data_IF_247080808933
#
_entry.id   IF_247080808933
#
_cell.length_a   1.000
_cell.length_b   1.000
_cell.length_c   1.000
_cell.angle_alpha   90.00
_cell.angle_beta   90.00
_cell.angle_gamma   90.00
#
_symmetry.space_group_name_H-M   'P 1'
#
loop_
_entity.id
_entity.type
_entity.pdbx_description
1 polymer ?
#
# COMPACT_ATOMS: atom_id res chain seq x y z
N UNK A 1 8.58 -9.15 -41.64
CA UNK A 1 9.31 -7.67 -40.73
C UNK A 1 8.26 -7.41 -39.78
N UNK A 2 8.58 -7.40 -38.63
CA UNK A 2 7.58 -6.82 -37.56
C UNK A 2 8.34 -6.49 -36.43
N UNK A 3 9.38 -5.50 -36.11
CA UNK A 3 10.37 -5.23 -34.97
C UNK A 3 9.34 -4.34 -33.70
N UNK A 4 9.49 -4.90 -33.26
CA UNK A 4 9.32 -3.86 -31.37
C UNK A 4 7.80 -3.18 -30.98
N UNK A 5 7.26 -3.63 -29.77
CA UNK A 5 6.97 -2.46 -28.22
C UNK A 5 6.75 -3.02 -27.70
N UNK A 6 7.97 -3.92 -27.26
CA UNK A 6 7.86 -4.36 -25.30
C UNK A 6 9.01 -4.06 -24.73
N UNK A 7 10.10 -3.10 -24.71
CA UNK A 7 10.87 -2.93 -24.44
C UNK A 7 11.23 -1.63 -23.77
N UNK A 8 10.92 -0.52 -23.83
CA UNK A 8 11.07 0.83 -23.97
C UNK A 8 10.78 1.61 -22.27
N UNK A 9 9.62 0.48 -21.64
CA UNK A 9 8.88 0.96 -20.62
C UNK A 9 10.00 0.29 -19.51
N UNK A 10 10.47 -0.74 -19.72
CA UNK A 10 11.36 -1.55 -18.71
C UNK A 10 12.61 -0.94 -18.38
N UNK A 11 13.11 -0.22 -19.96
CA UNK A 11 14.34 0.84 -19.83
C UNK A 11 14.41 1.79 -19.11
N UNK A 12 13.13 3.06 -19.81
CA UNK A 12 13.05 4.13 -18.73
C UNK A 12 12.68 3.95 -17.47
N UNK A 13 11.94 3.10 -17.05
CA UNK A 13 11.98 2.78 -15.20
C UNK A 13 13.25 2.29 -14.96
N UNK A 14 14.16 1.80 -15.22
CA UNK A 14 15.68 1.12 -14.60
C UNK A 14 16.64 2.51 -15.01
N UNK A 15 16.36 3.76 -15.85
CA UNK A 15 17.01 4.58 -15.99
C UNK A 15 16.90 6.05 -14.60
N UNK A 16 15.49 5.80 -14.70
CA UNK A 16 14.87 6.84 -13.75
C UNK A 16 14.87 6.54 -12.17
N UNK A 17 15.02 5.16 -12.32
CA UNK A 17 15.51 4.14 -11.17
C UNK A 17 16.88 4.65 -10.46
N UNK A 18 18.01 4.11 -11.22
CA UNK A 18 19.18 4.86 -10.69
C UNK A 18 19.47 6.09 -10.55
N UNK A 19 18.98 7.07 -11.49
CA UNK A 19 19.44 9.01 -11.91
C UNK A 19 18.78 9.16 -9.89
N UNK A 20 17.36 8.37 -9.83
CA UNK A 20 16.82 8.75 -8.48
C UNK A 20 18.11 8.01 -7.05
N UNK A 21 18.54 6.81 -7.07
CA UNK A 21 18.82 6.33 -6.27
C UNK A 21 20.23 6.97 -6.19
N UNK A 22 21.18 7.60 -7.30
CA UNK A 22 21.80 8.34 -6.99
C UNK A 22 22.17 9.77 -5.76
N UNK A 23 20.80 10.20 -6.42
CA UNK A 23 20.33 11.26 -5.58
C UNK A 23 19.85 10.90 -4.62
N UNK A 24 19.19 10.17 -4.16
CA UNK A 24 18.78 9.52 -2.49
C UNK A 24 19.93 9.60 -1.74
N UNK A 25 21.14 8.62 -2.48
CA UNK A 25 22.43 9.08 -1.55
C UNK A 25 22.90 10.16 -0.99
N UNK A 26 23.18 11.14 -2.11
CA UNK A 26 23.27 12.85 -1.91
C UNK A 26 22.55 13.38 -0.74
N UNK A 27 21.31 13.24 -0.67
CA UNK A 27 20.18 13.33 0.44
C UNK A 27 20.42 13.30 1.52
N UNK A 28 20.70 11.62 2.24
CA UNK A 28 20.53 11.03 2.99
C UNK A 28 21.96 11.40 3.96
N UNK A 29 22.92 12.30 3.51
CA UNK A 29 24.13 12.52 3.79
C UNK A 29 23.79 14.07 4.73
N UNK A 30 22.75 14.77 4.25
CA UNK A 30 22.86 16.10 3.95
C UNK A 30 21.06 16.69 5.09
N UNK A 31 20.88 16.36 6.46
CA UNK A 31 19.87 16.81 7.32
C UNK A 31 20.03 16.39 8.92
N UNK A 32 20.28 17.74 9.95
CA UNK A 32 20.79 17.30 11.21
C UNK A 32 20.43 18.89 11.28
N UNK A 33 19.34 19.29 11.12
CA UNK A 33 18.91 20.66 11.56
C UNK A 33 17.79 21.01 12.30
N UNK A 34 17.92 20.43 13.52
CA UNK A 34 16.73 21.34 14.77
C UNK A 34 16.32 22.02 14.45
N UNK A 35 15.10 21.90 13.61
CA UNK A 35 13.29 21.95 13.33
C UNK A 35 12.32 20.73 12.74
N UNK A 36 11.81 20.21 13.79
CA UNK A 36 10.83 19.37 13.30
C UNK A 36 9.50 19.68 12.46
N UNK A 37 9.34 19.16 11.41
CA UNK A 37 8.27 19.33 10.69
C UNK A 37 7.99 17.76 10.66
N UNK A 38 6.48 17.85 10.84
CA UNK A 38 5.53 16.85 10.62
C UNK A 38 5.40 16.82 9.06
N UNK A 39 5.71 14.98 8.65
CA UNK A 39 5.46 14.90 7.41
C UNK A 39 4.10 15.58 6.60
N UNK A 40 4.67 16.26 5.51
CA UNK A 40 3.75 16.62 4.94
C UNK A 40 4.16 16.58 3.38
N UNK A 41 2.44 15.99 2.04
CA UNK A 41 2.67 15.56 1.15
C UNK A 41 3.69 16.65 0.13
N UNK A 42 4.36 16.02 -0.83
CA UNK A 42 4.97 17.03 -1.92
C UNK A 42 4.47 18.07 -2.29
N UNK A 43 2.94 18.06 -2.54
CA UNK A 43 1.75 18.58 -3.17
C UNK A 43 0.18 18.28 -2.74
N UNK A 44 -0.57 19.37 -2.79
CA UNK A 44 -2.05 18.67 -3.08
C UNK A 44 -2.56 17.72 -1.65
N UNK A 45 -3.09 16.75 -1.80
CA UNK A 45 -3.99 16.34 -0.48
C UNK A 45 -3.24 14.88 -0.41
N UNK A 46 -3.10 15.00 1.20
CA UNK A 46 -2.92 14.01 1.64
C UNK A 46 -3.33 13.84 3.16
N UNK A 47 -4.27 11.94 3.36
CA UNK A 47 -5.20 12.00 4.21
C UNK A 47 -4.43 11.08 5.02
N UNK A 48 -5.49 9.72 5.36
CA UNK A 48 -4.97 8.50 6.06
C UNK A 48 -3.12 7.95 5.97
N UNK A 49 -2.32 7.96 7.34
CA UNK A 49 -1.50 7.06 7.01
C UNK A 49 -1.54 5.66 6.86
N UNK A 50 -0.80 4.80 6.31
CA UNK A 50 -1.35 3.26 5.60
C UNK A 50 0.36 2.53 5.84
N UNK A 51 0.33 1.28 6.45
CA UNK A 51 1.45 0.42 6.45
C UNK A 51 2.78 1.05 6.32
N UNK A 52 2.47 1.56 7.94
CA UNK A 52 4.09 1.83 8.22
C UNK A 52 4.96 0.51 8.97
N UNK A 53 6.25 0.12 8.18
CA UNK A 53 6.99 -0.74 9.00
C UNK A 53 8.23 -0.50 8.66
N UNK A 54 9.38 -1.14 8.83
CA UNK A 54 10.89 -1.20 9.52
C UNK A 54 11.21 -2.48 8.30
N UNK A 55 11.87 -1.74 7.21
CA UNK A 55 12.42 -2.90 6.03
C UNK A 55 13.72 -2.44 5.68
N UNK A 56 14.62 -3.05 5.64
CA UNK A 56 16.36 -2.75 5.02
C UNK A 56 16.59 -1.70 6.46
N UNK A 57 16.53 -1.57 7.23
CA UNK A 57 17.22 -0.26 8.33
C UNK A 57 16.27 0.87 8.13
N UNK A 58 15.50 1.03 7.25
CA UNK A 58 14.50 2.20 7.40
C UNK A 58 12.97 1.94 7.61
N UNK A 59 12.60 3.05 8.45
CA UNK A 59 10.88 2.81 8.62
C UNK A 59 10.67 3.28 7.21
N UNK A 60 9.69 2.91 6.76
CA UNK A 60 8.68 3.52 5.62
C UNK A 60 7.23 3.54 6.51
N UNK A 61 6.74 4.92 5.64
CA UNK A 61 5.34 5.25 5.80
C UNK A 61 4.67 5.83 4.53
N UNK A 62 3.20 5.00 4.55
CA UNK A 62 2.76 5.14 3.29
C UNK A 62 1.41 5.82 3.47
N UNK A 63 0.60 6.62 3.07
CA UNK A 63 -0.41 7.49 3.14
C UNK A 63 -1.18 7.58 1.79
N UNK A 64 -2.62 7.76 1.74
CA UNK A 64 -3.61 8.11 0.94
C UNK A 64 -3.06 9.61 0.64
N UNK A 65 -2.57 9.32 -1.04
CA UNK A 65 -2.21 10.65 -1.94
C UNK A 65 -2.72 11.02 -3.10
N UNK A 66 -2.91 12.06 -3.20
CA UNK A 66 -3.84 12.52 -4.36
C UNK A 66 -2.84 13.38 -5.26
N UNK A 67 -2.04 12.90 -6.38
CA UNK A 67 -0.73 13.70 -7.02
C UNK A 67 -0.86 15.40 -7.54
N UNK A 68 -2.31 15.09 -8.20
CA UNK A 68 -2.48 16.29 -9.36
C UNK A 68 -3.54 16.92 -8.70
N UNK A 69 -4.55 16.81 -8.19
CA UNK A 69 -6.09 17.61 -7.54
C UNK A 69 -6.87 17.00 -6.59
N UNK A 70 -7.55 17.71 -6.08
CA UNK A 70 -8.54 17.12 -4.85
C UNK A 70 -9.33 15.80 -5.85
N UNK A 71 -9.95 15.84 -6.74
CA UNK A 71 -10.59 15.13 -7.75
C UNK A 71 -10.10 14.00 -8.44
N UNK A 72 -8.74 14.12 -8.08
CA UNK A 72 -7.38 12.67 -8.40
C UNK A 72 -7.98 11.70 -7.65
N UNK A 73 -7.40 10.44 -8.32
CA UNK A 73 -7.96 9.33 -7.18
C UNK A 73 -6.18 9.14 -6.40
N UNK A 74 -6.98 7.96 -5.52
CA UNK A 74 -6.06 7.88 -4.35
C UNK A 74 -5.00 6.99 -4.77
N UNK A 75 -3.91 7.62 -4.63
CA UNK A 75 -2.42 6.14 -4.55
C UNK A 75 -2.05 6.02 -2.98
N UNK A 76 -1.35 5.63 -3.06
CA UNK A 76 -0.21 5.55 -1.77
C UNK A 76 0.90 6.39 -1.89
N UNK A 77 0.87 7.25 -1.48
CA UNK A 77 2.25 8.32 -0.79
C UNK A 77 3.15 7.35 -0.38
N UNK A 78 4.12 7.66 -0.48
CA UNK A 78 5.66 6.72 0.49
C UNK A 78 6.79 7.85 1.06
N UNK A 79 7.05 7.60 2.19
CA UNK A 79 8.05 8.35 2.56
C UNK A 79 9.26 7.35 3.25
N UNK A 80 10.52 7.40 3.87
CA UNK A 80 11.18 6.44 4.54
C UNK A 80 11.74 7.32 5.56
N UNK A 81 12.11 6.55 6.38
CA UNK A 81 13.33 7.35 7.97
C UNK A 81 14.27 6.09 8.51
N UNK A 82 15.22 6.91 9.06
CA UNK A 82 16.09 6.13 9.93
C UNK A 82 15.54 6.33 11.57
N UNK A 83 14.79 7.35 12.03
CA UNK A 83 14.30 8.09 13.06
C UNK A 83 12.88 8.07 13.56
N UNK A 84 11.97 7.71 12.35
CA UNK A 84 10.43 8.30 12.54
C UNK A 84 10.39 9.88 12.48
N UNK A 85 11.55 10.65 12.43
CA UNK A 85 11.61 12.24 12.59
C UNK A 85 11.83 12.90 11.05
N UNK A 86 12.66 12.60 10.77
CA UNK A 86 13.10 13.03 9.71
C UNK A 86 12.70 12.06 8.18
N UNK A 87 11.84 12.89 7.72
CA UNK A 87 11.33 11.92 6.49
C UNK A 87 12.24 12.48 5.10
N UNK A 88 11.89 11.25 3.98
CA UNK A 88 12.32 11.42 2.73
C UNK A 88 11.68 11.09 2.02
N UNK A 89 10.94 11.98 1.01
CA UNK A 89 9.71 11.57 0.18
C UNK A 89 10.28 10.60 -0.68
N UNK A 90 9.45 9.31 -1.25
CA UNK A 90 9.81 8.52 -1.97
C UNK A 90 8.55 8.56 -3.37
N UNK A 91 8.98 7.69 -4.26
CA UNK A 91 8.35 7.56 -5.29
C UNK A 91 6.73 6.86 -5.28
N UNK A 92 5.57 7.28 -5.78
CA UNK A 92 4.42 7.02 -5.14
C UNK A 92 4.77 5.18 -5.25
N UNK A 93 3.99 4.49 -3.95
CA UNK A 93 4.12 2.78 -3.76
C UNK A 93 3.08 2.28 -4.54
N UNK A 94 1.84 2.61 -4.50
CA UNK A 94 0.91 1.98 -5.04
C UNK A 94 0.09 3.45 -6.14
N UNK A 95 -0.42 2.45 -7.16
CA UNK A 95 -1.03 3.50 -8.09
C UNK A 95 -2.59 2.21 -8.37
N UNK A 96 -3.50 3.41 -8.54
CA UNK A 96 -5.08 2.22 -9.16
C UNK A 96 -4.54 1.89 -10.12
N UNK A 97 -5.51 0.17 -10.44
CA UNK A 97 -5.46 -0.17 -11.62
C UNK A 97 -6.45 -0.54 -12.76
N UNK A 98 -7.01 -1.57 -11.75
CA UNK A 98 -8.40 -2.24 -11.92
C UNK A 98 -9.32 -1.53 -10.97
N UNK A 99 -9.12 -1.12 -9.81
CA UNK A 99 -9.70 -0.26 -8.78
C UNK A 99 -9.89 1.30 -9.26
N UNK A 100 -10.59 2.05 -9.04
CA UNK A 100 -10.57 3.52 -8.87
C UNK A 100 -9.36 4.17 -8.20
N UNK A 101 -9.64 3.75 -6.66
CA UNK A 101 -8.83 4.20 -5.71
C UNK A 101 -7.96 2.89 -4.82
N UNK A 102 -6.70 3.28 -4.49
CA UNK A 102 -6.15 2.40 -3.78
C UNK A 102 -6.01 3.05 -1.98
N UNK A 103 -7.25 2.72 -1.55
CA UNK A 103 -7.83 3.11 -0.22
C UNK A 103 -6.84 3.00 1.02
N UNK A 104 -7.32 3.23 1.74
CA UNK A 104 -6.44 2.58 3.10
C UNK A 104 -5.98 1.14 3.30
N UNK A 105 -5.15 0.75 4.01
CA UNK A 105 -5.02 -0.39 4.45
C UNK A 105 -3.60 -0.75 5.04
N UNK A 106 -2.70 -1.67 5.55
CA UNK A 106 -1.49 -2.25 6.39
C UNK A 106 -0.38 -2.67 5.03
N UNK A 107 0.72 -2.62 6.33
CA UNK A 107 2.24 -3.93 5.04
C UNK A 107 2.02 -4.98 6.74
N UNK A 108 2.50 -5.93 5.68
CA UNK A 108 3.73 -7.02 6.76
C UNK A 108 4.48 -7.14 6.16
N UNK A 109 5.42 -7.57 6.94
CA UNK A 109 6.80 -7.46 6.84
C UNK A 109 7.61 -9.01 6.88
N UNK A 110 7.96 -9.86 5.92
CA UNK A 110 8.07 -11.38 5.92
C UNK A 110 9.94 -10.86 5.60
N UNK A 111 10.44 -12.12 5.78
CA UNK A 111 12.35 -12.32 5.72
C UNK A 111 12.58 -11.89 4.45
N UNK A 112 11.98 -11.74 3.41
CA UNK A 112 12.48 -11.82 2.07
C UNK A 112 11.49 -10.55 1.20
N UNK A 113 10.57 -9.99 1.53
CA UNK A 113 9.70 -9.02 0.85
C UNK A 113 8.35 -8.55 1.59
N UNK A 114 7.88 -7.45 1.76
CA UNK A 114 6.83 -6.58 2.12
C UNK A 114 5.53 -7.09 1.44
N UNK A 115 4.41 -6.84 2.05
CA UNK A 115 3.28 -6.91 1.54
C UNK A 115 2.26 -6.29 1.93
N UNK A 116 1.74 -5.71 0.83
CA UNK A 116 0.75 -4.82 1.26
C UNK A 116 -0.58 -5.37 0.94
N UNK A 117 -1.69 -5.25 1.94
CA UNK A 117 -3.10 -5.45 1.84
C UNK A 117 -3.76 -3.73 1.76
N UNK A 118 -4.49 -3.55 1.09
CA UNK A 118 -5.41 -2.12 1.12
C UNK A 118 -7.09 -2.97 0.33
N UNK A 119 -7.60 -1.17 0.56
CA UNK A 119 -9.00 -1.67 0.17
C UNK A 119 -8.94 -0.59 -1.25
N UNK A 120 -9.47 -1.65 -2.66
CA UNK A 120 -9.50 -1.29 -3.81
C UNK A 120 -11.20 -0.57 -4.25
N UNK A 121 -11.06 0.34 -4.21
CA UNK A 121 -12.70 0.86 -4.35
C UNK A 121 -13.18 0.61 -5.54
N UNK A 122 -14.61 0.42 -5.45
CA UNK A 122 -15.27 -0.61 -6.52
C UNK A 122 -14.90 -2.18 -7.17
N UNK A 123 -14.00 -2.67 -6.24
CA UNK A 123 -13.25 -3.95 -6.33
C UNK A 123 -13.12 -4.95 -5.04
N UNK A 124 -12.49 -4.44 -4.07
CA UNK A 124 -12.37 -4.97 -2.96
C UNK A 124 -11.19 -4.73 -2.37
N UNK A 125 -10.67 -5.71 -1.07
CA UNK A 125 -9.64 -5.73 -0.85
C UNK A 125 -8.12 -6.23 -1.92
N UNK A 126 -7.27 -6.01 -2.35
CA UNK A 126 -6.41 -6.04 -3.33
C UNK A 126 -4.77 -6.40 -2.12
N UNK A 127 -3.95 -7.24 -2.62
CA UNK A 127 -2.56 -7.33 -2.28
C UNK A 127 -1.47 -6.64 -3.41
N UNK A 128 -0.51 -6.51 -2.88
CA UNK A 128 0.72 -6.27 -3.35
C UNK A 128 1.96 -6.76 -2.47
N UNK A 129 3.01 -6.68 -3.30
CA UNK A 129 4.16 -7.24 -3.03
C UNK A 129 5.75 -6.42 -3.32
N UNK A 130 6.61 -5.96 -2.25
CA UNK A 130 7.53 -5.72 -2.97
C UNK A 130 9.10 -6.07 -1.88
N UNK A 131 10.13 -6.57 -2.50
CA UNK A 131 11.11 -7.03 -2.42
C UNK A 131 12.29 -6.13 -2.26
N UNK A 132 12.29 -5.06 -3.12
CA UNK A 132 13.96 -4.61 -3.36
C UNK A 132 14.19 -3.15 -1.74
N UNK A 133 15.41 -2.55 -1.69
CA UNK A 133 15.71 -2.56 -0.86
C UNK A 133 14.97 -1.25 -0.29
N UNK A 134 14.37 -0.38 -1.28
CA UNK A 134 13.88 0.84 -0.87
C UNK A 134 12.12 0.69 -0.69
N UNK A 135 11.63 -0.12 -0.90
CA UNK A 135 9.63 -0.27 -1.18
C UNK A 135 9.48 0.22 -2.34
N UNK A 136 10.13 0.61 -3.63
CA UNK A 136 9.79 1.71 -4.60
C UNK A 136 9.19 0.45 -6.04
N UNK A 137 9.10 -0.74 -5.64
CA UNK A 137 8.66 -2.18 -6.99
C UNK A 137 7.57 -2.36 -5.97
N UNK A 138 6.24 -2.33 -6.66
CA UNK A 138 5.08 -2.89 -5.85
C UNK A 138 4.57 -3.93 -6.83
N UNK A 139 4.33 -5.05 -7.17
CA UNK A 139 3.72 -5.73 -7.94
C UNK A 139 2.58 -6.35 -7.47
N UNK A 140 1.46 -6.08 -8.17
CA UNK A 140 0.32 -6.11 -7.66
C UNK A 140 -0.24 -7.80 -7.50
N UNK A 141 -0.78 -8.38 -7.24
CA UNK A 141 -1.46 -10.05 -7.30
C UNK A 141 -2.32 -9.49 -8.41
N UNK A 142 -2.11 -10.69 -9.55
CA UNK A 142 -2.96 -10.94 -10.77
C UNK A 142 -4.15 -11.50 -10.35
N UNK A 143 -4.83 -12.31 -9.43
CA UNK A 143 -5.39 -12.21 -8.80
C UNK A 143 -6.65 -11.38 -8.20
N UNK A 144 -6.19 -9.83 -7.82
CA UNK A 144 -6.93 -9.12 -7.44
C UNK A 144 -8.53 -8.70 -8.05
N UNK A 145 -9.34 -8.45 -6.77
CA UNK A 145 -9.26 -7.87 -5.39
C UNK A 145 -9.06 -9.67 -4.98
N UNK A 146 -8.33 -10.04 -3.95
CA UNK A 146 -7.87 -11.33 -2.97
C UNK A 146 -9.57 -11.36 -2.33
N UNK A 147 -10.24 -10.06 -2.06
CA UNK A 147 -11.58 -9.92 -1.33
C UNK A 147 -12.36 -9.48 -2.37
N UNK A 148 -13.72 -9.92 -2.87
CA UNK A 148 -14.26 -8.78 -3.63
C UNK A 148 -15.15 -8.39 -3.31
N UNK A 149 -15.70 -7.53 -3.77
CA UNK A 149 -17.25 -6.62 -3.01
C UNK A 149 -18.36 -7.66 -3.58
N UNK A 150 -19.00 -8.03 -2.35
CA UNK A 150 -20.31 -9.16 -2.98
C UNK A 150 -21.65 -8.23 -2.78
N UNK A 151 -22.32 -8.28 -3.82
CA UNK A 151 -23.99 -7.56 -3.53
C UNK A 151 -24.47 -8.24 -2.55
N UNK A 152 -25.23 -6.74 -2.08
CA UNK A 152 -26.03 -6.86 -0.46
C UNK A 152 -27.31 -7.96 -0.84
N UNK A 153 -27.10 -8.10 -1.89
CA UNK A 153 -28.57 -9.19 -2.08
C UNK A 153 -28.46 -10.63 -1.80
N UNK A 154 -27.39 -11.07 -1.45
CA UNK A 154 -27.22 -12.37 -1.22
C UNK A 154 -27.01 -12.28 0.98
N UNK A 155 -26.90 -11.15 1.26
CA UNK A 155 -26.37 -11.62 2.84
C UNK A 155 -27.58 -10.64 3.35
N UNK A 156 -28.23 -9.50 2.81
CA UNK A 156 -29.33 -8.52 3.63
C UNK A 156 -28.65 -7.37 4.09
N UNK A 157 -27.26 -7.55 4.46
CA UNK A 157 -26.52 -6.48 5.30
C UNK A 157 -25.55 -5.87 4.07
N UNK A 158 -24.87 -4.66 4.41
CA UNK A 158 -23.82 -4.02 3.71
C UNK A 158 -22.11 -4.93 4.69
N UNK A 159 -21.22 -5.37 3.69
CA UNK A 159 -20.49 -5.53 4.67
C UNK A 159 -19.04 -4.74 3.86
N UNK A 160 -19.00 -3.40 4.72
CA UNK A 160 -17.96 -2.84 3.74
C UNK A 160 -16.59 -3.36 4.74
N UNK A 161 -15.55 -4.17 3.65
CA UNK A 161 -14.32 -4.21 5.05
C UNK A 161 -13.46 -2.88 4.11
N UNK A 162 -13.33 -1.91 4.77
CA UNK A 162 -12.81 -0.49 4.05
C UNK A 162 -11.16 -0.87 4.83
N UNK A 163 -10.71 -1.46 6.15
CA UNK A 163 -9.48 -1.31 6.71
C UNK A 163 -8.72 -2.62 7.00
N UNK A 164 -8.08 -3.40 5.61
CA UNK A 164 -7.70 -4.93 5.97
C UNK A 164 -6.62 -4.50 7.25
N UNK A 165 -6.18 -4.98 7.95
CA UNK A 165 -5.62 -5.11 9.36
C UNK A 165 -4.66 -6.82 9.34
N UNK A 166 -3.25 -6.38 9.32
CA UNK A 166 -2.87 -7.92 10.07
C UNK A 166 -2.23 -7.40 11.56
N UNK A 167 -2.82 -9.03 12.36
CA UNK A 167 -2.14 -9.09 13.83
C UNK A 167 -1.40 -10.54 13.69
N UNK A 168 -0.27 -10.47 14.48
CA UNK A 168 0.45 -11.39 15.06
C UNK A 168 0.92 -12.53 13.99
N UNK A 169 0.66 -12.41 13.06
CA UNK A 169 1.36 -12.91 11.98
C UNK A 169 -0.31 -13.62 11.21
N UNK A 170 -1.22 -13.38 11.30
CA UNK A 170 -2.71 -13.33 10.26
C UNK A 170 -3.57 -12.22 9.95
N UNK A 171 -3.70 -12.23 9.13
CA UNK A 171 -4.98 -11.14 8.50
C UNK A 171 -5.82 -11.05 8.94
N UNK A 172 -6.71 -9.64 9.72
CA UNK A 172 -7.63 -9.50 10.69
C UNK A 172 -8.28 -8.30 9.65
N UNK A 173 -9.81 -8.98 9.60
CA UNK A 173 -10.35 -7.70 8.40
C UNK A 173 -11.44 -6.92 9.64
N UNK A 174 -10.97 -5.85 9.78
CA UNK A 174 -12.42 -5.21 10.89
C UNK A 174 -13.37 -4.42 9.62
N UNK A 175 -14.91 -4.85 9.66
CA UNK A 175 -15.83 -4.63 9.12
C UNK A 175 -15.99 -3.24 9.81
N UNK A 176 -16.47 -2.44 8.41
CA UNK A 176 -17.02 -0.97 8.68
C UNK A 176 -18.97 -1.30 8.96
N UNK A 177 -18.90 -0.95 9.92
CA UNK A 177 -20.35 -0.97 10.34
C UNK A 177 -21.28 -2.53 10.39
N UNK A 178 -21.42 -3.35 11.87
CA UNK A 178 -22.20 -4.51 12.44
C UNK A 178 -23.18 -4.11 12.96
N UNK A 179 -24.54 -3.39 13.12
CA UNK A 179 -25.27 -3.29 13.93
C UNK A 179 -25.75 -4.85 14.28
N UNK A 180 -25.46 -5.89 14.20
CA UNK A 180 -26.01 -7.23 15.09
C UNK A 180 -24.83 -8.20 15.81
N UNK A 181 -25.31 -8.64 16.82
CA UNK A 181 -24.64 -9.45 17.89
C UNK A 181 -24.33 -10.63 16.82
N UNK A 182 -25.30 -11.28 16.19
CA UNK A 182 -25.38 -12.58 15.60
C UNK A 182 -23.88 -12.55 14.30
N UNK A 183 -23.92 -11.32 13.69
CA UNK A 183 -23.07 -11.44 12.82
C UNK A 183 -21.53 -11.41 13.08
N UNK A 184 -21.35 -10.86 14.50
CA UNK A 184 -19.92 -11.15 14.91
C UNK A 184 -19.57 -12.58 15.22
N UNK A 185 -20.46 -13.17 15.61
CA UNK A 185 -20.24 -14.54 15.98
C UNK A 185 -19.87 -15.03 14.49
N UNK A 186 -20.44 -14.99 13.40
CA UNK A 186 -20.45 -15.39 12.43
C UNK A 186 -18.97 -15.16 11.66
N UNK A 187 -18.26 -13.97 11.75
CA UNK A 187 -16.92 -13.48 11.48
C UNK A 187 -16.40 -14.05 12.34
N UNK A 188 -16.37 -14.56 13.58
CA UNK A 188 -15.59 -15.05 14.08
C UNK A 188 -15.10 -16.43 14.03
N UNK A 189 -16.53 -17.24 13.64
CA UNK A 189 -16.29 -18.63 12.89
C UNK A 189 -15.72 -18.53 11.90
N UNK A 190 -15.91 -17.79 10.70
CA UNK A 190 -15.35 -17.57 9.57
C UNK A 190 -13.65 -16.54 9.59
N UNK A 191 -13.22 -16.78 11.13
CA UNK A 191 -11.67 -15.83 10.93
C UNK A 191 -10.95 -16.32 9.47
N UNK A 192 -11.18 -15.53 8.38
CA UNK A 192 -10.32 -15.48 7.47
C UNK A 192 -8.87 -15.68 7.42
N UNK A 193 -8.31 -17.45 8.02
CA UNK A 193 -7.23 -17.04 8.35
C UNK A 193 -6.73 -16.92 6.49
N UNK A 194 -6.08 -16.34 5.98
CA UNK A 194 -5.29 -16.57 4.77
C UNK A 194 -4.17 -16.87 5.34
N UNK A 195 -3.41 -18.17 5.57
CA UNK A 195 -2.25 -18.26 6.12
C UNK A 195 -1.60 -17.88 4.34
N UNK A 196 -1.15 -16.84 4.34
CA UNK A 196 0.19 -16.72 3.50
C UNK A 196 1.06 -17.99 2.85
N UNK A 197 0.58 -18.83 3.11
CA UNK A 197 1.43 -19.94 2.81
C UNK A 197 1.48 -20.42 1.27
N UNK A 198 1.01 -20.11 0.37
CA UNK A 198 0.39 -20.21 -0.72
C UNK A 198 1.41 -19.15 -1.08
N UNK A 199 2.23 -19.62 -2.05
CA UNK A 199 3.36 -18.64 -2.64
C UNK A 199 2.80 -17.34 -3.91
N UNK A 200 2.42 -16.68 -3.20
CA UNK A 200 1.84 -15.27 -4.17
C UNK A 200 3.39 -14.81 -4.61
#
# INVERSE_FOLDING_TARGET
>A
MTLQNQSNGSLLNKILKSSFLEKLGKIIQKTHLGQYFPLSPPNHVMNDPNGICQWNGYFHLFYQYRPNSHDDAVHWGHAMSKDCVFWQDMPLALYPDQENDCYSGQTLVERDRVIAIYHGTGKGNAVATAADPLLINWDKNQNNPVIPIVPTETLGIHIGFLTPVFGKKKMVITPYQVHSKTVIEALTAKQLIICLDQKI
#
